data_IF_089703844788
#
_entry.id   IF_089703844788
#
_cell.length_a   1.000
_cell.length_b   1.000
_cell.length_c   1.000
_cell.angle_alpha   90.00
_cell.angle_beta   90.00
_cell.angle_gamma   90.00
#
_symmetry.space_group_name_H-M   'P 1'
#
loop_
_entity.id
_entity.type
_entity.pdbx_description
1 polymer ?
#
# COMPACT_ATOMS: atom_id res chain seq x y z
N UNK A 1 4.94 -9.99 -30.29
CA UNK A 1 4.12 -9.39 -29.73
C UNK A 1 3.55 -10.17 -28.43
N UNK A 2 3.73 -9.68 -27.22
CA UNK A 2 3.67 -10.32 -26.20
C UNK A 2 3.09 -9.25 -25.30
N UNK A 3 1.12 -9.05 -24.97
CA UNK A 3 0.07 -8.95 -23.99
C UNK A 3 0.92 -8.59 -22.53
N UNK A 4 0.50 -7.12 -22.82
CA UNK A 4 0.34 -6.54 -21.46
C UNK A 4 -0.54 -7.35 -20.18
N UNK A 5 0.39 -7.67 -19.18
CA UNK A 5 0.10 -8.44 -17.57
C UNK A 5 0.99 -8.14 -16.75
N UNK A 6 1.02 -6.60 -16.51
CA UNK A 6 1.10 -6.22 -14.98
C UNK A 6 0.11 -5.87 -14.07
N UNK A 7 0.59 -6.81 -12.96
CA UNK A 7 -0.51 -6.83 -11.64
C UNK A 7 0.75 -6.67 -10.88
N UNK A 8 1.19 -5.78 -10.01
CA UNK A 8 1.39 -6.14 -8.57
C UNK A 8 1.73 -4.58 -8.04
N UNK A 9 0.86 -4.76 -6.78
CA UNK A 9 0.35 -3.53 -5.50
C UNK A 9 -0.10 -2.12 -6.30
N UNK A 10 -0.79 -1.72 -6.92
CA UNK A 10 -1.25 -0.76 -7.33
C UNK A 10 -1.95 0.05 -6.12
N UNK A 11 -0.87 1.14 -5.59
CA UNK A 11 -1.50 2.43 -4.93
C UNK A 11 -1.90 3.48 -5.90
N UNK A 12 -3.80 2.54 -6.43
CA UNK A 12 -4.10 4.04 -7.86
C UNK A 12 -4.57 5.00 -6.66
N UNK A 13 -4.18 6.27 -7.53
CA UNK A 13 -5.07 7.34 -7.45
C UNK A 13 -5.92 7.19 -8.17
N UNK A 14 -7.40 6.79 -7.98
CA UNK A 14 -8.30 6.76 -8.67
C UNK A 14 -9.13 7.78 -8.05
N UNK A 15 -9.33 9.33 -8.93
CA UNK A 15 -10.23 10.40 -8.34
C UNK A 15 -10.82 9.87 -7.35
N UNK A 16 -11.20 10.71 -6.22
CA UNK A 16 -12.16 10.57 -5.21
C UNK A 16 -13.79 10.61 -6.19
N UNK A 17 -14.27 9.03 -5.88
CA UNK A 17 -15.68 9.27 -5.95
C UNK A 17 -16.49 9.38 -4.69
N UNK A 18 -15.56 9.46 -3.54
CA UNK A 18 -16.39 9.32 -2.46
C UNK A 18 -15.15 9.79 -1.44
N UNK A 19 -15.86 10.78 -0.10
CA UNK A 19 -15.64 11.88 0.89
C UNK A 19 -14.03 11.91 0.80
N UNK A 20 -14.13 12.85 1.81
CA UNK A 20 -12.63 13.67 1.88
C UNK A 20 -11.72 12.78 3.01
N UNK A 21 -11.77 11.62 3.89
CA UNK A 21 -11.63 10.71 4.60
C UNK A 21 -10.98 9.53 4.06
N UNK A 22 -10.89 9.06 2.72
CA UNK A 22 -10.12 8.14 1.66
C UNK A 22 -8.33 8.25 2.22
N UNK A 23 -7.84 9.09 2.35
CA UNK A 23 -6.30 8.59 2.45
C UNK A 23 -5.96 9.36 3.65
N UNK A 24 -5.07 9.04 4.09
CA UNK A 24 -3.91 9.20 5.46
C UNK A 24 -2.77 9.13 5.14
N UNK A 25 -2.25 10.68 5.88
CA UNK A 25 -0.98 10.60 5.57
C UNK A 25 -0.01 10.01 6.49
N UNK A 26 0.95 9.84 5.95
CA UNK A 26 2.08 8.57 5.81
C UNK A 26 3.81 8.85 5.57
N UNK A 27 4.84 7.95 6.52
CA UNK A 27 6.05 8.52 5.73
C UNK A 27 6.46 7.24 5.43
N UNK A 28 6.61 7.30 3.71
CA UNK A 28 7.16 6.09 2.83
C UNK A 28 8.00 6.47 1.74
N UNK A 29 9.27 5.35 2.17
CA UNK A 29 10.67 5.80 1.24
C UNK A 29 11.10 6.83 2.19
N UNK A 30 10.86 7.73 3.37
CA UNK A 30 11.54 8.50 3.50
C UNK A 30 10.96 10.03 3.58
N UNK A 31 10.00 9.88 2.78
CA UNK A 31 9.25 11.09 2.85
C UNK A 31 7.75 10.90 2.64
N UNK A 32 7.19 12.07 3.01
CA UNK A 32 5.92 11.93 3.46
C UNK A 32 5.09 11.86 2.42
N UNK A 33 3.75 11.50 2.05
CA UNK A 33 2.60 10.94 1.05
C UNK A 33 1.34 10.69 1.59
N UNK A 34 0.26 10.44 1.27
CA UNK A 34 -1.07 9.72 1.40
C UNK A 34 -0.86 8.44 0.46
N UNK A 35 -1.45 7.51 1.48
CA UNK A 35 -1.99 6.01 1.29
C UNK A 35 -3.47 5.65 1.52
N UNK A 36 -4.14 5.14 1.07
CA UNK A 36 -5.63 4.53 1.39
C UNK A 36 -5.46 3.95 2.76
N UNK A 37 -6.70 4.56 3.11
CA UNK A 37 -7.17 4.50 4.38
C UNK A 37 -8.17 3.10 4.53
N UNK A 38 -8.53 2.48 3.16
CA UNK A 38 -9.71 1.62 3.78
C UNK A 38 -9.87 0.11 4.20
N UNK A 39 -8.34 -0.26 3.56
CA UNK A 39 -7.18 -1.18 4.29
C UNK A 39 -7.64 -1.82 5.84
N UNK A 40 -6.99 -0.27 6.53
CA UNK A 40 -6.76 -0.31 7.89
C UNK A 40 -8.37 0.09 8.22
N UNK A 41 -9.34 1.08 7.81
CA UNK A 41 -10.70 0.61 8.29
C UNK A 41 -11.27 0.06 8.57
N UNK A 42 -11.65 -0.77 7.49
CA UNK A 42 -11.85 -2.19 7.64
C UNK A 42 -11.63 -3.51 8.32
N UNK A 43 -10.34 -3.27 8.42
CA UNK A 43 -9.56 -4.22 9.53
C UNK A 43 -10.22 -3.93 10.62
N UNK A 44 -10.11 -2.77 11.19
CA UNK A 44 -10.43 -2.15 12.58
C UNK A 44 -11.77 -2.21 12.43
N UNK A 45 -12.99 -1.95 11.77
CA UNK A 45 -14.16 -1.74 11.86
C UNK A 45 -14.49 -3.31 11.55
N UNK A 46 -14.27 -4.52 11.11
CA UNK A 46 -14.75 -5.82 11.02
C UNK A 46 -13.99 -7.07 11.74
N UNK A 47 -13.12 -6.54 12.69
CA UNK A 47 -12.04 -7.50 13.58
C UNK A 47 -11.06 -8.62 12.49
N UNK A 48 -11.38 -8.08 10.65
CA UNK A 48 -10.76 -9.06 10.10
C UNK A 48 -9.30 -8.95 9.97
N UNK A 49 -7.87 -10.00 9.88
CA UNK A 49 -6.70 -9.69 9.56
C UNK A 49 -6.18 -9.09 8.56
N UNK A 50 -5.52 -7.49 8.46
CA UNK A 50 -4.94 -7.48 7.59
C UNK A 50 -3.61 -7.88 6.90
N UNK A 51 -3.42 -8.39 6.02
CA UNK A 51 -2.13 -9.22 5.46
C UNK A 51 -1.54 -8.59 4.37
N UNK A 52 -0.15 -7.71 4.78
CA UNK A 52 0.50 -7.34 3.95
C UNK A 52 0.72 -8.13 2.84
N UNK A 53 0.97 -7.90 1.67
CA UNK A 53 1.61 -9.40 0.85
C UNK A 53 1.63 -8.28 -0.79
N UNK A 54 2.82 -9.12 -1.19
CA UNK A 54 3.33 -8.56 -2.71
C UNK A 54 3.81 -10.13 -3.76
N UNK A 55 3.60 -9.70 -4.74
CA UNK A 55 3.54 -10.96 -5.95
C UNK A 55 4.47 -10.11 -6.84
N UNK A 56 5.70 -11.00 -6.77
CA UNK A 56 6.71 -10.74 -7.73
C UNK A 56 6.78 -11.91 -9.01
N UNK A 57 7.15 -11.37 -10.34
CA UNK A 57 7.31 -12.24 -11.66
C UNK A 57 8.74 -13.44 -10.83
N UNK A 58 8.83 -14.49 -11.41
CA UNK A 58 10.09 -15.04 -11.02
C UNK A 58 10.11 -16.38 -12.29
N UNK A 59 11.78 -16.42 -12.53
CA UNK A 59 11.94 -17.28 -14.02
C UNK A 59 12.05 -18.86 -13.44
N UNK A 60 11.53 -18.95 -11.70
CA UNK A 60 11.76 -20.36 -11.23
C UNK A 60 11.12 -21.42 -11.96
N UNK A 61 9.42 -20.71 -11.90
CA UNK A 61 8.52 -21.82 -12.07
C UNK A 61 7.74 -20.63 -13.52
N UNK A 62 8.36 -20.09 -14.37
CA UNK A 62 7.89 -19.29 -15.45
C UNK A 62 6.58 -18.75 -14.76
N UNK A 63 6.31 -17.92 -13.75
CA UNK A 63 5.08 -17.30 -13.09
C UNK A 63 5.47 -16.41 -11.89
N UNK A 64 4.53 -16.65 -10.69
CA UNK A 64 4.83 -15.93 -10.13
C UNK A 64 4.84 -15.93 -8.99
N UNK A 65 5.47 -15.71 -7.63
CA UNK A 65 6.02 -15.95 -6.38
C UNK A 65 5.44 -14.66 -5.23
N UNK A 66 4.51 -15.26 -4.19
CA UNK A 66 3.74 -14.53 -3.65
C UNK A 66 4.38 -14.45 -2.23
N UNK A 67 4.56 -13.37 -1.70
CA UNK A 67 5.19 -13.28 -0.23
C UNK A 67 4.09 -12.80 0.77
N UNK A 68 3.19 -13.66 1.08
CA UNK A 68 2.27 -12.82 2.90
C UNK A 68 2.69 -13.19 3.78
N UNK A 69 2.90 -12.03 4.65
CA UNK A 69 3.48 -11.11 5.83
C UNK A 69 2.55 -11.33 6.71
N UNK A 70 2.99 -11.82 8.04
CA UNK A 70 2.13 -11.72 9.13
C UNK A 70 1.15 -10.78 9.23
N UNK A 71 -0.42 -11.10 9.68
CA UNK A 71 -1.65 -10.00 10.08
C UNK A 71 -0.59 -9.06 11.05
N UNK A 72 -0.93 -8.14 10.54
CA UNK A 72 -0.82 -6.79 11.09
C UNK A 72 -1.44 -6.85 12.58
N UNK A 73 -1.23 -6.55 13.91
CA UNK A 73 -1.77 -6.53 14.89
C UNK A 73 -1.87 -4.62 15.15
N UNK A 74 -2.93 -4.57 15.94
CA UNK A 74 -2.34 -2.66 16.29
C UNK A 74 -3.59 -3.17 17.75
N UNK A 75 -2.60 -2.73 18.61
CA UNK A 75 -3.44 -2.04 19.99
C UNK A 75 -4.30 -1.39 19.75
N UNK A 76 -5.40 -0.93 19.79
CA UNK A 76 -6.42 0.22 20.22
C UNK A 76 -5.93 0.81 21.15
N UNK A 77 -5.51 2.16 20.74
CA UNK A 77 -4.99 2.84 21.78
C UNK A 77 -5.89 4.56 21.46
N UNK A 78 -6.77 4.66 20.43
CA UNK A 78 -7.03 5.77 20.36
C UNK A 78 -8.80 6.29 19.63
N UNK A 79 -8.82 6.92 18.97
CA UNK A 79 -10.13 6.87 18.23
C UNK A 79 -10.16 6.22 16.77
N UNK A 80 -10.91 6.09 16.31
CA UNK A 80 -10.91 5.19 15.40
C UNK A 80 -9.94 5.54 14.12
N UNK A 81 -10.07 7.07 14.00
CA UNK A 81 -9.51 7.85 12.83
C UNK A 81 -8.06 7.90 13.30
N UNK A 82 -7.42 7.90 14.62
CA UNK A 82 -5.68 7.73 14.86
C UNK A 82 -5.26 6.16 14.60
N UNK A 83 -6.51 5.37 15.21
CA UNK A 83 -6.00 3.71 14.91
C UNK A 83 -5.48 3.42 13.43
N UNK A 84 -6.81 4.12 12.40
CA UNK A 84 -6.38 4.18 10.72
C UNK A 84 -5.02 4.69 10.44
N UNK A 85 -4.72 6.15 10.74
CA UNK A 85 -3.69 6.18 10.78
C UNK A 85 -2.65 5.54 10.90
N UNK A 86 -2.37 5.20 12.01
CA UNK A 86 -1.14 4.41 13.19
C UNK A 86 -1.53 2.63 12.14
N UNK A 87 -2.70 2.24 11.75
CA UNK A 87 -2.35 0.91 11.40
C UNK A 87 -2.39 1.26 9.78
N UNK A 88 -2.31 1.92 9.05
CA UNK A 88 -2.08 2.33 7.57
C UNK A 88 -0.20 2.69 7.41
N UNK A 89 -0.07 3.63 8.92
CA UNK A 89 1.65 3.37 8.47
C UNK A 89 2.59 2.55 8.60
N UNK A 90 1.95 1.02 9.62
CA UNK A 90 2.22 -0.07 9.66
C UNK A 90 2.30 -0.82 8.65
N UNK A 91 1.25 -0.71 7.40
CA UNK A 91 1.30 -0.94 6.45
C UNK A 91 2.12 -0.48 5.12
N UNK A 92 2.31 0.68 5.42
CA UNK A 92 3.14 1.27 4.30
C UNK A 92 4.77 0.82 5.01
N UNK A 93 5.12 0.65 5.95
CA UNK A 93 6.45 -0.11 6.85
C UNK A 93 6.88 -1.70 5.97
N UNK A 94 5.24 -2.16 5.99
CA UNK A 94 5.27 -3.76 5.19
C UNK A 94 5.72 -3.70 3.74
N UNK A 95 5.33 -3.03 3.08
CA UNK A 95 5.13 -2.55 1.68
C UNK A 95 7.04 -2.04 1.42
N UNK A 96 7.04 -1.32 2.07
CA UNK A 96 8.82 -0.88 1.79
C UNK A 96 9.76 -1.80 1.76
N UNK A 97 9.16 -2.87 2.82
CA UNK A 97 10.51 -4.15 2.87
C UNK A 97 10.00 -5.01 1.54
N UNK A 98 8.89 -5.43 1.61
CA UNK A 98 8.15 -6.06 0.49
C UNK A 98 8.86 -5.48 -1.33
N UNK A 99 8.87 -4.10 -1.24
CA UNK A 99 9.33 -3.34 -2.81
C UNK A 99 11.22 -3.30 -2.39
N UNK A 100 11.70 -3.21 -1.37
CA UNK A 100 12.79 -3.56 -1.61
C UNK A 100 13.53 -4.91 -1.88
N UNK A 101 12.89 -6.07 -1.89
CA UNK A 101 13.27 -6.55 -2.57
C UNK A 101 13.25 -6.93 -3.72
N UNK A 102 12.46 -6.41 -4.52
CA UNK A 102 12.43 -6.48 -6.25
C UNK A 102 12.02 -4.99 -6.50
N UNK A 103 12.74 -4.01 -6.00
CA UNK A 103 12.47 -2.67 -6.41
C UNK A 103 12.25 -2.21 -8.30
N UNK A 104 12.58 -2.84 -8.24
CA UNK A 104 12.22 -2.97 -10.07
C UNK A 104 10.84 -3.61 -10.91
N UNK A 105 10.51 -4.16 -9.77
CA UNK A 105 9.15 -4.81 -10.29
C UNK A 105 8.14 -4.33 -9.54
N UNK A 106 8.31 -3.26 -8.84
CA UNK A 106 7.51 -2.20 -8.09
C UNK A 106 6.88 -1.08 -9.38
N UNK A 107 5.66 -1.27 -9.77
CA UNK A 107 4.87 -0.60 -11.17
C UNK A 107 4.42 0.62 -10.48
N UNK A 108 5.01 1.84 -10.45
CA UNK A 108 4.36 2.86 -10.28
C UNK A 108 4.44 4.07 -11.39
N UNK A 109 3.15 4.31 -11.61
CA UNK A 109 3.17 5.00 -13.23
C UNK A 109 2.60 6.15 -12.80
N UNK A 110 2.21 6.61 -11.57
CA UNK A 110 1.65 8.31 -11.41
C UNK A 110 2.75 9.22 -10.03
N UNK A 111 2.79 10.27 -10.09
CA UNK A 111 3.27 11.04 -9.08
C UNK A 111 3.18 10.34 -7.71
N UNK A 112 3.84 9.71 -7.01
CA UNK A 112 3.65 9.52 -5.52
C UNK A 112 3.65 10.23 -4.55
N UNK A 113 4.67 10.85 -4.36
CA UNK A 113 5.41 11.89 -3.96
C UNK A 113 5.01 13.42 -3.98
N UNK A 114 5.17 14.62 -3.34
CA UNK A 114 5.18 15.90 -3.18
C UNK A 114 6.00 15.95 -4.64
N UNK A 115 7.72 15.85 -4.07
CA UNK A 115 8.78 15.94 -5.22
C UNK A 115 8.84 15.48 -6.49
N UNK A 116 7.78 14.35 -6.58
CA UNK A 116 7.45 14.03 -8.11
C UNK A 116 6.90 15.31 -9.37
N UNK A 117 7.51 14.81 -10.38
CA UNK A 117 6.76 16.11 -11.13
C UNK A 117 5.65 15.78 -11.57
N UNK A 118 4.67 16.69 -10.94
CA UNK A 118 3.71 16.63 -11.52
C UNK A 118 2.56 16.25 -10.77
N UNK A 119 3.10 15.88 -9.04
CA UNK A 119 2.20 15.62 -7.91
C UNK A 119 0.93 16.79 -8.06
N UNK A 120 -0.09 16.39 -7.82
CA UNK A 120 -1.35 17.56 -7.56
C UNK A 120 -1.71 16.90 -6.16
N UNK A 121 -1.65 17.84 -5.53
CA UNK A 121 -1.95 17.70 -3.34
C UNK A 121 -3.58 17.33 -4.07
#
# INVERSE_FOLDING_TARGET
SLTKRQKAAVIERRAALHGNHDRTEVDFFGERTTAPAGPAFFSLRTGAPLLPLAVYFTRRVNGHHAVVRPPLSLAERGGLRDDVSRLTQRLMGEFEMLIRRAPEQWHLFSPNWPSDPGYAA
#
